data_IF_271504355102
#
_entry.id   IF_271504355102
#
_cell.length_a   1.000
_cell.length_b   1.000
_cell.length_c   1.000
_cell.angle_alpha   90.00
_cell.angle_beta   90.00
_cell.angle_gamma   90.00
#
_symmetry.space_group_name_H-M   'P 1'
#
loop_
_entity.id
_entity.type
_entity.pdbx_description
1 polymer ?
#
# COMPACT_ATOMS: atom_id res chain seq x y z
N UNK A 1 31.34 -1.91 -12.84
CA UNK A 1 30.49 -1.96 -11.58
C UNK A 1 28.77 -1.50 -11.97
N UNK A 2 28.02 -2.74 -12.13
CA UNK A 2 26.95 -2.68 -13.08
C UNK A 2 26.05 -1.70 -12.07
N UNK A 3 25.17 -1.07 -13.01
CA UNK A 3 24.45 0.34 -12.43
C UNK A 3 23.72 -0.42 -10.89
N UNK A 4 22.92 -1.53 -10.81
CA UNK A 4 22.97 -2.10 -9.89
C UNK A 4 23.30 -2.46 -8.65
N UNK A 5 24.52 -2.30 -8.74
CA UNK A 5 25.81 -2.88 -7.72
C UNK A 5 26.06 -1.69 -7.57
N UNK A 6 26.02 -0.13 -7.99
CA UNK A 6 26.52 0.69 -7.85
C UNK A 6 25.04 1.31 -6.62
N UNK A 7 23.66 1.20 -7.35
CA UNK A 7 22.51 1.60 -6.15
C UNK A 7 22.70 0.75 -5.36
N UNK A 8 22.87 -0.37 -4.60
CA UNK A 8 23.01 -1.10 -3.89
C UNK A 8 24.00 -0.63 -2.55
N UNK A 9 25.61 -0.24 -3.63
CA UNK A 9 26.15 -0.15 -2.46
C UNK A 9 26.35 1.42 -2.13
N UNK A 10 25.87 1.89 -2.70
CA UNK A 10 25.72 3.79 -2.25
C UNK A 10 24.49 4.05 -1.38
N UNK A 11 23.71 3.09 -1.57
CA UNK A 11 22.37 3.38 -0.26
C UNK A 11 22.32 1.87 0.74
N UNK A 12 23.47 1.49 1.11
CA UNK A 12 23.31 0.41 1.72
C UNK A 12 22.82 -0.41 2.10
N UNK A 13 21.97 -0.91 0.85
CA UNK A 13 20.81 -2.00 0.34
C UNK A 13 21.16 -3.41 0.86
N UNK A 14 20.12 -4.69 0.93
CA UNK A 14 20.48 -5.66 0.95
C UNK A 14 21.43 -5.96 -0.16
N UNK A 15 22.44 -6.92 -0.39
CA UNK A 15 23.41 -7.52 -1.40
C UNK A 15 22.10 -8.67 -2.23
N UNK A 16 20.95 -8.57 -1.55
CA UNK A 16 20.47 -9.95 -2.35
C UNK A 16 19.05 -9.84 -2.91
N UNK A 17 18.83 -8.44 -3.41
CA UNK A 17 17.86 -8.18 -4.18
C UNK A 17 17.51 -8.55 -5.46
N UNK A 18 16.27 -9.29 -5.90
CA UNK A 18 16.52 -10.28 -7.15
C UNK A 18 15.42 -9.65 -7.92
N UNK A 19 14.83 -8.88 -7.96
CA UNK A 19 13.82 -8.13 -8.70
C UNK A 19 13.84 -6.46 -8.83
N UNK A 20 13.37 -6.61 -10.03
CA UNK A 20 12.81 -4.93 -9.69
C UNK A 20 11.74 -4.18 -8.61
N UNK A 21 10.70 -4.89 -8.82
CA UNK A 21 9.48 -5.04 -7.23
C UNK A 21 10.41 -4.61 -6.12
N UNK A 22 11.37 -5.87 -5.59
CA UNK A 22 12.11 -5.58 -4.64
C UNK A 22 13.19 -4.37 -4.42
N UNK A 23 13.73 -3.88 -5.24
CA UNK A 23 14.68 -2.57 -5.64
C UNK A 23 14.14 -1.69 -5.33
N UNK A 24 12.45 -1.70 -5.50
CA UNK A 24 11.94 -0.72 -5.57
C UNK A 24 11.45 0.04 -4.33
N UNK A 25 10.54 -0.95 -3.40
CA UNK A 25 10.21 -1.67 -2.56
C UNK A 25 11.53 -1.46 -1.06
N UNK A 26 12.90 -1.18 -1.38
CA UNK A 26 13.70 -1.22 -0.49
C UNK A 26 14.57 -0.05 -0.78
N UNK A 27 14.11 0.82 -1.64
CA UNK A 27 14.70 2.40 -1.98
C UNK A 27 13.37 3.30 -1.64
N UNK A 28 12.18 2.40 -1.61
CA UNK A 28 11.17 3.17 -1.39
C UNK A 28 10.86 3.44 0.82
N UNK A 29 11.57 2.75 1.42
CA UNK A 29 11.39 2.16 2.92
C UNK A 29 12.77 3.20 2.92
N UNK A 30 13.82 3.32 2.45
CA UNK A 30 14.91 4.16 2.86
C UNK A 30 14.41 5.74 2.65
N UNK A 31 13.91 5.90 1.72
CA UNK A 31 13.45 6.97 1.33
C UNK A 31 12.70 7.71 2.60
N UNK A 32 11.70 6.66 3.05
CA UNK A 32 10.79 7.38 3.90
C UNK A 32 11.30 6.84 5.18
N UNK A 33 12.19 6.06 5.60
CA UNK A 33 13.06 6.15 6.56
C UNK A 33 13.85 7.86 7.02
N UNK A 34 14.48 8.09 6.09
CA UNK A 34 15.27 9.27 6.11
C UNK A 34 14.20 10.50 6.57
N UNK A 35 12.85 10.46 6.33
CA UNK A 35 11.81 11.34 6.95
C UNK A 35 11.52 11.46 8.60
N UNK A 36 12.72 10.57 9.21
CA UNK A 36 12.57 10.44 10.62
C UNK A 36 14.09 11.36 10.94
N UNK A 37 14.34 12.10 9.89
CA UNK A 37 15.73 13.06 10.04
C UNK A 37 15.52 14.17 10.22
N UNK A 38 13.95 14.35 9.61
CA UNK A 38 13.46 15.81 9.76
C UNK A 38 13.05 16.31 10.95
N UNK A 39 13.42 17.51 11.19
CA UNK A 39 12.72 18.40 12.50
C UNK A 39 11.61 18.59 13.04
N UNK A 40 11.00 18.22 12.42
CA UNK A 40 9.43 17.85 12.62
C UNK A 40 8.94 16.79 12.01
N UNK A 41 7.88 15.70 12.19
CA UNK A 41 7.45 14.66 11.88
C UNK A 41 6.19 15.11 11.17
N UNK A 42 5.92 13.68 9.97
CA UNK A 42 4.44 14.27 9.60
C UNK A 42 3.07 13.69 10.10
N UNK A 43 2.73 14.40 9.30
CA UNK A 43 0.83 14.06 9.90
C UNK A 43 0.87 12.95 9.06
N UNK A 44 -0.53 12.01 9.69
CA UNK A 44 -0.72 11.09 8.81
C UNK A 44 -0.98 11.21 7.51
N UNK A 45 -1.64 12.18 6.98
CA UNK A 45 -2.34 12.45 5.47
C UNK A 45 -0.35 12.86 4.73
N UNK A 46 0.25 13.20 5.05
CA UNK A 46 1.87 13.87 4.79
C UNK A 46 2.60 12.43 4.85
N UNK A 47 2.68 11.63 6.09
CA UNK A 47 2.78 9.91 6.25
C UNK A 47 2.51 9.27 4.64
N UNK A 48 1.42 8.87 4.62
CA UNK A 48 0.77 8.49 3.53
C UNK A 48 1.21 9.13 1.70
N UNK A 49 1.22 10.25 1.66
CA UNK A 49 1.63 10.94 0.34
C UNK A 49 3.18 10.58 0.34
N UNK A 50 3.71 10.62 1.20
CA UNK A 50 5.26 10.44 1.17
C UNK A 50 5.71 9.04 1.00
N UNK A 51 5.13 7.94 1.59
CA UNK A 51 5.17 6.77 1.03
C UNK A 51 4.67 6.21 -0.30
N UNK A 52 3.84 6.76 -0.61
CA UNK A 52 3.32 6.69 -2.24
C UNK A 52 4.16 7.31 -3.32
N UNK A 53 4.70 8.45 -2.66
CA UNK A 53 5.40 9.30 -3.92
C UNK A 53 7.14 8.63 -3.62
N UNK A 54 7.33 8.26 -2.78
CA UNK A 54 8.75 6.97 -2.33
C UNK A 54 8.70 6.19 -3.50
N UNK A 55 7.62 5.15 -3.50
CA UNK A 55 7.72 3.71 -4.35
C UNK A 55 7.42 4.62 -6.01
N UNK A 56 6.59 5.47 -6.28
CA UNK A 56 6.81 6.00 -7.56
C UNK A 56 8.82 6.89 -7.57
N UNK A 57 9.18 7.50 -7.09
CA UNK A 57 10.64 7.77 -7.26
C UNK A 57 11.56 7.07 -7.03
N UNK A 58 11.44 5.82 -6.49
CA UNK A 58 12.28 4.71 -6.31
C UNK A 58 12.18 4.32 -8.06
N UNK A 59 11.05 4.17 -8.67
CA UNK A 59 10.45 3.57 -9.81
C UNK A 59 12.03 3.37 -10.92
N UNK A 60 12.17 5.13 -11.03
CA UNK A 60 13.45 5.04 -12.29
C UNK A 60 14.64 4.42 -12.12
N UNK A 61 15.53 4.16 -10.82
CA UNK A 61 16.51 3.58 -10.47
C UNK A 61 16.26 1.63 -10.83
N UNK A 62 14.76 1.87 -10.08
CA UNK A 62 14.90 0.16 -10.13
C UNK A 62 14.40 -0.76 -11.57
N UNK A 63 13.77 0.19 -12.28
CA UNK A 63 13.98 0.18 -13.88
C UNK A 63 15.31 -0.49 -14.58
N UNK A 64 16.11 0.96 -14.39
CA UNK A 64 17.39 0.60 -14.98
C UNK A 64 18.35 -0.08 -14.42
N UNK A 65 17.80 -0.58 -12.90
CA UNK A 65 18.67 -1.94 -12.15
C UNK A 65 17.92 -3.67 -12.41
N UNK A 66 17.21 -3.95 -13.07
CA UNK A 66 16.43 -5.00 -13.94
C UNK A 66 16.38 -5.15 -15.62
N UNK A 67 17.17 -4.79 -16.35
CA UNK A 67 16.46 -4.23 -17.41
C UNK A 67 15.75 -5.57 -18.30
N UNK A 68 14.34 -5.68 -17.90
CA UNK A 68 13.54 -6.28 -18.94
C UNK A 68 12.81 -5.24 -19.38
N UNK A 69 11.95 -5.34 -20.45
CA UNK A 69 11.26 -4.25 -21.55
C UNK A 69 11.00 -3.03 -20.64
N UNK A 70 11.14 -2.15 -21.18
CA UNK A 70 10.53 -0.85 -19.69
C UNK A 70 9.44 -1.01 -19.92
N UNK A 71 8.20 -1.18 -20.45
CA UNK A 71 6.95 -1.35 -19.91
C UNK A 71 6.71 -2.73 -19.26
N UNK A 72 7.65 -3.71 -18.84
CA UNK A 72 7.42 -4.90 -17.82
C UNK A 72 8.31 -4.84 -17.16
N UNK A 73 9.16 -3.78 -16.80
CA UNK A 73 10.13 -3.66 -15.27
C UNK A 73 9.53 -3.49 -13.98
N UNK A 74 8.78 -2.60 -14.06
CA UNK A 74 7.80 -2.37 -12.62
C UNK A 74 6.52 -1.27 -13.00
N UNK A 75 5.17 -1.74 -12.73
CA UNK A 75 4.17 -0.90 -13.26
C UNK A 75 3.68 -0.58 -11.66
N UNK A 76 3.38 0.85 -11.42
CA UNK A 76 2.75 0.82 -10.34
C UNK A 76 1.39 1.66 -10.91
N UNK A 77 0.25 1.28 -10.41
CA UNK A 77 -1.51 1.62 -10.94
C UNK A 77 -2.04 2.49 -9.44
N UNK A 78 -2.27 2.98 -8.98
CA UNK A 78 -3.73 3.68 -8.46
C UNK A 78 -5.28 3.48 -8.99
N UNK A 79 -6.10 3.23 -7.98
CA UNK A 79 -6.94 2.67 -8.28
C UNK A 79 -8.28 3.61 -6.65
N UNK A 80 -8.78 4.38 -7.58
CA UNK A 80 -10.10 4.86 -6.32
C UNK A 80 -11.06 5.00 -7.27
N UNK A 81 -12.17 5.62 -6.17
CA UNK A 81 -13.12 5.46 -6.71
C UNK A 81 -13.95 7.18 -7.22
N UNK A 82 -14.30 7.65 -8.31
CA UNK A 82 -14.62 8.75 -8.55
C UNK A 82 -16.49 8.72 -7.55
N UNK A 83 -16.84 9.50 -6.85
CA UNK A 83 -18.14 9.64 -6.65
C UNK A 83 -18.67 9.81 -5.25
N UNK A 84 -19.53 11.06 -5.56
CA UNK A 84 -20.21 11.46 -3.78
C UNK A 84 -21.02 10.12 -2.77
N UNK A 85 -20.74 9.12 -3.42
CA UNK A 85 -21.52 8.04 -2.57
C UNK A 85 -21.86 8.10 -1.15
N UNK A 86 -22.46 7.21 -0.67
CA UNK A 86 -22.63 6.72 1.25
C UNK A 86 -21.18 5.83 1.03
N UNK A 87 -20.76 5.38 0.24
CA UNK A 87 -19.48 4.32 0.32
C UNK A 87 -18.46 5.35 0.18
N UNK A 88 -18.05 6.85 0.57
CA UNK A 88 -16.82 7.82 0.28
C UNK A 88 -16.05 7.33 1.26
N UNK A 89 -14.73 7.91 0.67
CA UNK A 89 -13.21 7.55 1.72
C UNK A 89 -13.27 7.73 2.98
N UNK A 90 -14.30 7.97 3.57
CA UNK A 90 -14.69 8.97 5.22
C UNK A 90 -15.12 7.14 5.93
N UNK A 91 -15.50 6.19 5.42
CA UNK A 91 -16.05 4.66 5.81
C UNK A 91 -14.96 3.72 5.85
N UNK A 92 -13.45 3.79 5.83
CA UNK A 92 -13.15 2.65 5.98
C UNK A 92 -12.16 2.50 7.50
N UNK A 93 -11.54 3.90 7.59
CA UNK A 93 -10.83 4.38 8.35
C UNK A 93 -8.75 3.81 8.37
N UNK A 94 -8.76 3.09 6.75
CA UNK A 94 -7.98 2.68 6.55
C UNK A 94 -7.24 4.02 5.33
N UNK A 95 -5.60 4.37 4.81
CA UNK A 95 -4.89 5.14 4.01
C UNK A 95 -4.80 4.59 3.10
N UNK A 96 -4.53 3.38 2.96
CA UNK A 96 -4.10 2.90 1.12
C UNK A 96 -3.78 1.48 1.57
N UNK A 97 -3.83 0.08 0.47
CA UNK A 97 -3.50 -1.00 0.14
C UNK A 97 -2.54 -0.97 -0.74
N UNK A 98 -1.51 -1.49 -0.21
CA UNK A 98 -0.68 -2.26 -1.49
C UNK A 98 -0.69 -3.67 -1.50
N UNK A 99 -1.16 -3.94 -2.72
CA UNK A 99 -0.61 -5.03 -3.16
C UNK A 99 0.46 -5.02 -4.56
N UNK A 100 1.10 -6.19 -4.35
CA UNK A 100 2.25 -7.02 -4.95
C UNK A 100 1.91 -7.96 -6.04
N UNK A 101 2.01 -8.24 -7.16
CA UNK A 101 2.18 -8.96 -7.86
C UNK A 101 3.71 -9.21 -8.44
N UNK A 102 4.38 -10.80 -7.61
CA UNK A 102 5.23 -10.97 -8.10
C UNK A 102 5.57 -11.81 -9.68
N UNK A 103 7.08 -11.99 -9.80
CA UNK A 103 6.81 -12.37 -11.36
C UNK A 103 7.00 -14.15 -11.26
N UNK A 104 7.24 -14.27 -9.93
CA UNK A 104 6.31 -16.07 -10.15
C UNK A 104 5.23 -16.27 -10.03
N UNK A 105 4.35 -15.31 -10.25
CA UNK A 105 2.67 -15.39 -10.36
C UNK A 105 2.05 -14.81 -9.00
N UNK A 106 2.98 -14.96 -8.11
CA UNK A 106 2.17 -14.44 -6.23
C UNK A 106 1.61 -12.98 -6.65
N UNK A 107 0.50 -13.01 -5.62
CA UNK A 107 0.28 -11.92 -5.38
C UNK A 107 -0.20 -12.05 -4.33
N UNK A 108 0.30 -10.61 -3.41
CA UNK A 108 0.27 -10.13 -1.89
C UNK A 108 -0.31 -9.03 -1.70
N UNK A 109 -1.24 -8.85 -0.49
CA UNK A 109 -2.04 -7.79 -0.10
C UNK A 109 -1.41 -7.23 0.83
N UNK A 110 -1.35 -5.96 1.39
CA UNK A 110 -1.29 -5.53 3.14
C UNK A 110 -2.01 -4.28 3.10
N UNK A 111 -3.00 -3.59 3.59
CA UNK A 111 -3.42 -2.97 4.12
C UNK A 111 -2.56 -2.08 5.54
N UNK A 112 -2.55 -0.58 5.02
CA UNK A 112 -1.54 0.56 5.94
C UNK A 112 -2.58 1.70 6.16
N UNK A 113 -2.60 2.15 7.42
CA UNK A 113 -3.26 2.96 8.19
C UNK A 113 -2.13 3.85 8.71
N UNK A 114 -1.79 5.09 8.28
CA UNK A 114 -1.32 6.28 8.78
C UNK A 114 -1.12 6.70 10.33
N UNK A 115 0.00 6.24 11.00
CA UNK A 115 -0.09 7.26 12.28
C UNK A 115 1.06 7.89 12.66
N UNK A 116 0.87 8.79 13.63
CA UNK A 116 2.33 9.66 14.32
C UNK A 116 1.56 10.57 15.22
N UNK A 117 2.83 10.82 15.81
CA UNK A 117 2.48 11.09 17.14
C UNK A 117 3.47 12.66 16.67
N UNK A 118 2.53 13.15 15.82
CA UNK A 118 3.48 15.07 15.42
C UNK A 118 2.90 15.89 16.24
N UNK A 119 1.64 15.85 16.94
CA UNK A 119 0.95 16.66 17.65
C UNK A 119 1.68 17.07 18.95
N UNK A 120 1.93 18.59 19.15
CA UNK A 120 2.41 18.96 20.88
C UNK A 120 1.89 18.56 22.02
N UNK A 121 0.69 17.90 22.01
CA UNK A 121 0.21 17.14 23.30
C UNK A 121 0.32 15.50 22.96
N UNK A 122 0.87 15.13 21.88
CA UNK A 122 1.46 13.83 21.96
C UNK A 122 2.30 13.09 22.59
N UNK A 123 1.90 12.04 23.52
CA UNK A 123 3.01 11.36 24.32
C UNK A 123 3.88 10.57 23.47
N UNK A 124 5.38 10.77 23.06
CA UNK A 124 6.02 9.77 22.21
C UNK A 124 5.95 8.39 22.20
N UNK A 125 6.27 8.29 21.13
CA UNK A 125 5.96 6.28 20.91
C UNK A 125 4.33 6.09 21.30
N UNK A 126 3.65 6.68 21.37
CA UNK A 126 1.94 6.16 21.72
C UNK A 126 1.05 6.25 20.50
N UNK A 127 0.54 5.16 20.26
CA UNK A 127 -0.38 4.56 18.98
C UNK A 127 -1.58 4.92 19.93
N UNK A 128 -2.35 6.22 18.60
CA UNK A 128 -3.86 6.28 19.21
C UNK A 128 -4.56 4.98 18.15
N UNK A 129 -5.25 3.91 18.99
CA UNK A 129 -6.05 2.51 18.21
C UNK A 129 -7.16 3.25 18.24
N UNK A 130 -7.70 3.45 17.18
CA UNK A 130 -8.79 3.75 16.30
C UNK A 130 -9.41 5.15 16.64
N UNK A 131 -10.50 5.41 15.81
CA UNK A 131 -10.57 7.08 15.75
C UNK A 131 -12.33 6.82 15.41
N UNK A 132 -12.72 8.00 16.58
CA UNK A 132 -14.39 7.90 16.51
C UNK A 132 -14.52 8.99 15.82
N UNK A 133 -15.43 8.74 14.45
CA UNK A 133 -16.22 9.58 13.53
C UNK A 133 -17.59 9.73 14.02
N UNK A 134 -18.04 11.06 13.95
CA UNK A 134 -19.63 11.53 13.55
C UNK A 134 -20.20 11.42 12.76
N UNK A 135 -20.92 9.91 12.65
CA UNK A 135 -21.79 10.07 10.97
C UNK A 135 -22.92 11.07 11.67
N UNK A 136 -23.18 12.19 10.73
CA UNK A 136 -24.63 13.11 10.66
C UNK A 136 -25.79 12.16 10.53
N UNK A 137 -26.66 12.90 11.10
CA UNK A 137 -28.41 12.22 10.90
C UNK A 137 -28.54 12.69 9.22
N UNK A 138 -29.47 11.56 8.62
CA UNK A 138 -29.34 11.12 7.23
C UNK A 138 -30.92 11.43 7.01
N UNK A 139 -31.67 12.55 6.31
CA UNK A 139 -32.73 13.15 6.50
C UNK A 139 -33.13 12.96 4.71
N UNK A 140 -34.28 12.31 4.15
CA UNK A 140 -35.00 12.05 2.57
C UNK A 140 -35.10 13.56 2.52
N UNK A 141 -35.46 13.86 1.11
CA UNK A 141 -35.92 15.05 0.29
C UNK A 141 -37.24 15.99 0.92
N UNK A 142 -37.47 15.16 1.83
CA UNK A 142 -39.02 15.89 2.84
C UNK A 142 -38.39 16.60 4.24
N UNK A 143 -37.16 16.04 4.57
CA UNK A 143 -36.75 16.56 5.85
C UNK A 143 -36.69 15.64 7.09
N UNK A 144 -37.23 14.56 6.46
CA UNK A 144 -37.77 13.15 7.80
C UNK A 144 -36.12 12.53 8.01
N UNK A 145 -35.50 12.56 8.91
CA UNK A 145 -34.86 11.39 10.13
C UNK A 145 -35.15 10.09 9.10
N UNK A 146 -34.57 9.45 8.30
CA UNK A 146 -34.31 8.32 8.23
C UNK A 146 -32.87 7.29 9.38
N UNK A 147 -32.01 8.20 8.92
CA UNK A 147 -31.24 7.63 10.07
C UNK A 147 -30.25 8.55 10.94
N UNK A 148 -30.76 8.55 12.44
CA UNK A 148 -30.09 9.45 13.39
C UNK A 148 -28.58 9.30 13.52
N UNK A 149 -28.48 10.75 13.88
CA UNK A 149 -26.81 10.51 13.71
C UNK A 149 -26.10 9.50 14.79
N UNK A 150 -24.69 9.22 14.84
CA UNK A 150 -23.82 8.05 15.59
C UNK A 150 -22.52 7.87 15.44
N UNK A 151 -21.93 7.62 16.20
CA UNK A 151 -20.48 7.51 16.72
C UNK A 151 -20.01 6.19 16.10
N UNK A 152 -18.93 6.53 15.15
CA UNK A 152 -18.90 5.20 14.62
C UNK A 152 -17.12 5.16 15.12
N UNK A 153 -16.83 3.78 15.22
CA UNK A 153 -15.31 3.39 15.11
C UNK A 153 -14.98 3.31 13.89
N UNK A 154 -13.79 3.66 13.43
CA UNK A 154 -12.98 3.41 12.43
C UNK A 154 -12.30 1.81 12.27
N UNK A 155 -11.73 1.73 13.23
CA UNK A 155 -10.94 0.87 13.50
C UNK A 155 -11.84 -0.81 13.19
N UNK A 156 -13.29 -0.27 13.83
CA UNK A 156 -14.10 -1.33 13.59
C UNK A 156 -14.41 -1.46 12.41
N UNK A 157 -14.39 -0.43 11.35
CA UNK A 157 -15.10 -0.36 9.82
C UNK A 157 -13.53 -1.31 9.09
N UNK A 158 -12.88 -0.96 9.46
CA UNK A 158 -11.36 -1.86 8.77
C UNK A 158 -11.27 -2.90 9.13
N UNK A 159 -11.54 -3.45 10.14
CA UNK A 159 -11.33 -4.49 10.41
C UNK A 159 -12.58 -5.70 10.04
N UNK A 160 -13.69 -4.96 9.55
CA UNK A 160 -15.03 -5.42 9.02
C UNK A 160 -14.33 -6.52 7.59
N UNK A 161 -14.09 -4.51 6.98
CA UNK A 161 -13.16 -5.04 5.68
C UNK A 161 -12.04 -5.98 5.05
N UNK A 162 -11.48 -6.52 6.19
CA UNK A 162 -10.19 -6.92 6.06
C UNK A 162 -10.74 -8.37 6.21
N UNK A 163 -11.71 -8.51 7.36
CA UNK A 163 -12.27 -9.92 7.20
C UNK A 163 -12.88 -10.29 6.20
N UNK A 164 -13.61 -10.03 5.61
CA UNK A 164 -14.32 -9.49 4.44
C UNK A 164 -13.86 -9.95 2.82
N UNK A 165 -12.36 -9.57 3.21
CA UNK A 165 -11.48 -10.46 1.60
C UNK A 165 -11.00 -11.70 2.60
N UNK A 166 -11.06 -11.88 3.51
CA UNK A 166 -9.94 -13.69 3.84
C UNK A 166 -11.43 -14.44 4.35
N UNK A 167 -12.61 -14.12 4.37
CA UNK A 167 -13.77 -14.61 4.65
C UNK A 167 -14.97 -14.59 3.76
N UNK A 168 -14.83 -14.80 2.62
CA UNK A 168 -15.69 -14.74 1.77
C UNK A 168 -17.52 -15.09 2.55
N UNK A 169 -17.43 -15.41 3.44
CA UNK A 169 -19.05 -15.64 4.36
C UNK A 169 -18.63 -14.76 5.74
N UNK A 170 -19.70 -13.72 6.56
CA UNK A 170 -19.16 -13.24 7.41
C UNK A 170 -19.45 -13.54 8.28
N UNK A 171 -18.77 -14.76 9.12
CA UNK A 171 -18.59 -15.82 9.82
C UNK A 171 -17.34 -15.26 10.89
N UNK A 172 -17.37 -14.14 11.62
CA UNK A 172 -16.79 -13.56 12.76
C UNK A 172 -15.37 -13.11 12.42
N UNK A 173 -15.42 -11.59 13.35
CA UNK A 173 -14.15 -10.82 13.36
C UNK A 173 -13.25 -11.08 14.12
N UNK A 174 -12.00 -11.89 13.50
CA UNK A 174 -11.13 -12.50 13.99
C UNK A 174 -9.80 -11.25 13.74
N UNK A 175 -9.68 -10.82 15.25
CA UNK A 175 -8.66 -9.72 14.32
C UNK A 175 -7.07 -10.44 14.75
N UNK A 176 -6.92 -11.52 15.32
CA UNK A 176 -5.93 -12.35 15.71
C UNK A 176 -4.96 -12.95 14.39
N UNK A 177 -6.01 -12.61 13.17
CA UNK A 177 -5.83 -13.50 11.81
C UNK A 177 -5.52 -12.33 10.83
N UNK A 178 -5.29 -11.16 11.34
CA UNK A 178 -5.00 -9.90 10.14
C UNK A 178 -3.76 -9.04 10.89
N UNK A 179 -3.16 -10.27 11.02
CA UNK A 179 -0.69 -9.78 10.89
C UNK A 179 -1.07 -9.16 9.60
N UNK A 180 -1.71 -8.71 8.43
CA UNK A 180 -1.27 -8.46 7.06
C UNK A 180 -1.87 -6.60 7.06
N UNK A 181 -2.69 -6.42 7.82
CA UNK A 181 -3.35 -4.90 8.69
C UNK A 181 -2.51 -4.38 9.02
N UNK A 182 -1.92 -3.30 8.90
CA UNK A 182 -0.70 -2.63 9.85
C UNK A 182 -1.33 -0.76 9.94
N UNK A 183 -1.27 -0.49 11.36
CA UNK A 183 -0.68 0.86 11.92
C UNK A 183 0.56 1.28 11.21
N UNK A 184 0.95 2.40 10.08
CA UNK A 184 2.37 2.55 9.75
C UNK A 184 2.48 3.75 10.39
N UNK A 185 3.34 3.89 11.43
CA UNK A 185 3.70 4.48 12.63
C UNK A 185 5.12 5.47 11.98
N UNK A 186 5.16 6.54 12.44
CA UNK A 186 6.11 7.66 12.22
C UNK A 186 6.22 7.80 13.85
N UNK A 187 7.53 6.97 14.51
CA UNK A 187 8.18 7.18 16.15
C UNK A 187 9.67 7.86 16.24
N UNK A 188 10.00 8.12 17.67
CA UNK A 188 11.27 7.65 17.44
C UNK A 188 11.92 7.14 16.94
N UNK A 189 11.43 6.06 17.52
CA UNK A 189 12.53 4.82 16.90
C UNK A 189 12.64 4.54 15.78
N UNK A 190 11.73 4.80 14.80
CA UNK A 190 11.71 4.58 13.21
C UNK A 190 10.10 5.05 12.66
N UNK A 191 10.29 4.48 11.11
CA UNK A 191 8.78 4.40 10.91
C UNK A 191 8.68 2.87 10.73
N UNK A 192 7.76 2.33 11.69
CA UNK A 192 7.05 0.90 11.95
C UNK A 192 5.87 0.59 11.64
N UNK A 193 5.42 -0.97 11.60
CA UNK A 193 4.61 -1.22 11.02
C UNK A 193 3.98 -2.37 11.73
N UNK A 194 3.02 -1.85 12.53
CA UNK A 194 2.21 -2.42 14.03
C UNK A 194 1.15 -3.51 13.22
N UNK A 195 0.85 -4.27 12.68
CA UNK A 195 0.00 -5.26 12.94
C UNK A 195 -1.15 -5.51 13.36
N UNK A 196 -2.26 -5.62 13.73
CA UNK A 196 -3.54 -5.63 14.13
C UNK A 196 -3.30 -6.60 15.05
N UNK A 197 -3.30 -7.79 14.66
CA UNK A 197 -2.91 -9.06 15.80
C UNK A 197 -2.00 -8.64 16.38
N UNK A 198 -1.09 -7.86 16.65
CA UNK A 198 -0.17 -7.67 17.87
C UNK A 198 -0.07 -6.65 18.62
N UNK A 199 -1.71 -6.07 18.91
CA UNK A 199 -2.35 -5.40 19.21
C UNK A 199 -3.54 -5.30 19.66
N UNK A 200 -4.58 -6.53 19.35
CA UNK A 200 -5.31 -7.35 19.75
C UNK A 200 -6.11 -6.48 20.41
N UNK A 201 -5.81 -6.72 21.93
CA UNK A 201 -6.95 -6.59 23.02
C UNK A 201 -7.19 -4.96 23.38
N UNK A 202 -5.75 -4.34 22.69
CA UNK A 202 -6.50 -2.73 22.16
C UNK A 202 -7.08 -2.68 21.08
N UNK A 203 -7.64 -2.60 19.92
CA UNK A 203 -8.40 -2.88 18.92
C UNK A 203 -9.97 -3.42 19.26
N UNK A 204 -9.57 -4.48 20.14
CA UNK A 204 -11.08 -5.07 20.76
C UNK A 204 -11.63 -4.06 21.59
N UNK A 205 -11.32 -3.70 22.67
CA UNK A 205 -11.20 -2.34 23.80
C UNK A 205 -11.96 -1.35 22.69
N UNK A 206 -10.81 -0.68 21.76
CA UNK A 206 -11.33 0.35 21.06
C UNK A 206 -13.22 0.15 20.20
N UNK A 207 -13.14 -0.92 19.79
CA UNK A 207 -14.42 -1.54 18.97
C UNK A 207 -15.54 -1.68 20.62
N UNK A 208 -15.30 -2.46 21.14
CA UNK A 208 -16.27 -2.42 22.43
C UNK A 208 -16.55 -1.27 23.13
N UNK A 209 -16.10 -0.42 23.48
CA UNK A 209 -16.05 0.65 24.25
C UNK A 209 -16.57 1.57 23.55
N UNK A 210 -16.27 1.82 22.12
CA UNK A 210 -16.48 2.52 20.70
C UNK A 210 -15.50 4.08 21.33
N UNK A 211 -14.63 3.89 21.64
CA UNK A 211 -13.49 5.46 22.23
C UNK A 211 -12.16 4.78 21.35
N UNK A 212 -11.25 5.87 21.88
CA UNK A 212 -9.91 5.81 20.93
C UNK A 212 -9.06 5.07 22.81
N UNK A 213 -8.15 4.24 22.59
CA UNK A 213 -7.27 3.77 23.03
C UNK A 213 -6.12 4.08 22.87
N UNK A 214 -4.97 4.20 24.15
CA UNK A 214 -3.52 4.78 23.79
C UNK A 214 -3.08 3.28 24.00
N UNK A 215 -1.81 3.09 23.05
CA UNK A 215 -1.14 2.46 23.68
C UNK A 215 0.14 2.79 23.02
N UNK A 216 1.79 2.80 24.32
CA UNK A 216 2.55 2.80 24.48
C UNK A 216 3.15 1.34 23.61
N UNK A 217 3.83 2.13 22.59
CA UNK A 217 4.47 1.19 22.06
C UNK A 217 5.90 0.46 22.02
N UNK A 218 6.30 -0.54 22.26
CA UNK A 218 7.71 -1.22 22.60
C UNK A 218 8.05 -1.68 21.18
N UNK A 219 9.70 -1.76 21.69
CA UNK A 219 10.51 -2.32 20.13
C UNK A 219 10.01 -3.50 19.81
N UNK A 220 9.30 -4.73 20.35
CA UNK A 220 8.77 -5.63 20.36
C UNK A 220 7.57 -5.97 18.99
N UNK A 221 6.63 -5.09 19.24
CA UNK A 221 5.00 -4.76 18.50
C UNK A 221 4.84 -4.20 17.17
N UNK A 222 6.07 -3.67 16.42
CA UNK A 222 6.34 -3.65 15.26
C UNK A 222 7.21 -4.01 14.28
N UNK A 223 7.26 -3.69 13.65
CA UNK A 223 8.17 -4.09 12.55
C UNK A 223 9.06 -3.00 11.81
N UNK A 224 10.44 -2.86 11.51
CA UNK A 224 10.54 -1.74 10.78
C UNK A 224 10.12 -1.47 9.11
N UNK A 225 9.79 -0.83 8.58
CA UNK A 225 8.90 -0.51 7.60
C UNK A 225 10.29 -1.49 6.45
N UNK A 226 11.50 -1.19 6.09
CA UNK A 226 12.20 -1.86 5.22
C UNK A 226 11.73 -3.53 4.94
N UNK A 227 12.16 -4.24 6.57
CA UNK A 227 12.08 -5.38 6.93
C UNK A 227 10.54 -6.07 6.22
N UNK A 228 9.26 -5.28 6.81
CA UNK A 228 8.40 -5.83 5.89
C UNK A 228 8.19 -5.64 4.55
N UNK A 229 8.46 -4.66 4.02
CA UNK A 229 8.32 -4.11 2.93
C UNK A 229 9.40 -5.38 1.56
N UNK A 230 10.72 -6.06 2.56
CA UNK A 230 11.34 -7.06 2.03
C UNK A 230 10.80 -8.50 2.40
N UNK A 231 10.08 -8.32 3.24
CA UNK A 231 9.58 -9.66 3.50
C UNK A 231 8.16 -10.30 2.62
N UNK A 232 7.90 -9.02 1.66
CA UNK A 232 6.82 -8.90 0.90
C UNK A 232 7.34 -9.92 -0.84
N UNK A 233 8.70 -9.73 -0.46
CA UNK A 233 9.23 -10.82 -1.58
C UNK A 233 10.03 -11.85 -1.73
N UNK A 234 9.80 -12.07 -0.20
CA UNK A 234 10.42 -13.95 0.37
C UNK A 234 9.36 -14.67 0.05
N UNK A 235 9.37 -16.02 -0.11
CA UNK A 235 8.73 -17.57 0.38
C UNK A 235 7.70 -17.43 0.62
N UNK A 236 8.28 -16.80 2.16
CA UNK A 236 7.13 -16.73 3.28
C UNK A 236 6.99 -15.12 3.57
N UNK A 237 5.55 -14.94 3.57
CA UNK A 237 5.59 -13.09 3.61
C UNK A 237 4.92 -12.82 5.07
N UNK A 238 5.64 -13.07 6.16
CA UNK A 238 5.38 -12.84 7.60
C UNK A 238 4.95 -10.69 7.57
N UNK A 239 3.62 -10.58 7.63
CA UNK A 239 3.06 -9.42 7.31
C UNK A 239 2.05 -9.06 6.48
N UNK A 240 1.85 -10.36 5.53
CA UNK A 240 1.34 -10.00 4.12
C UNK A 240 -0.10 -11.35 3.92
N UNK A 241 -0.89 -10.87 3.45
CA UNK A 241 -1.66 -11.71 3.06
C UNK A 241 -1.49 -12.52 1.51
N UNK A 242 -1.31 -13.68 1.44
CA UNK A 242 -1.09 -14.27 -0.18
C UNK A 242 -2.26 -14.44 -0.49
N UNK A 243 -2.56 -13.98 -1.61
CA UNK A 243 -3.89 -14.07 -2.32
C UNK A 243 -3.54 -15.02 -2.79
N UNK A 244 -4.76 -16.12 -3.74
CA UNK A 244 -4.58 -17.36 -4.12
C UNK A 244 -4.33 -16.78 -5.80
N UNK A 245 -3.20 -17.23 -6.33
CA UNK A 245 -2.62 -17.17 -7.44
C UNK A 245 -3.66 -18.14 -8.50
N UNK A 246 -3.94 -17.46 -10.16
CA UNK A 246 -4.85 -18.57 -11.16
C UNK A 246 -4.13 -19.44 -11.52
N UNK A 247 -4.43 -20.59 -11.05
CA UNK A 247 -4.00 -21.62 -11.91
C UNK A 247 -4.63 -22.13 -13.62
N UNK A 248 -3.32 -22.55 -14.15
CA UNK A 248 -3.83 -22.45 -15.25
C UNK A 248 -4.50 -23.48 -16.06
N UNK A 249 -5.81 -23.46 -15.57
CA UNK A 249 -7.07 -24.45 -15.84
C UNK A 249 -8.59 -23.55 -15.99
N UNK A 250 -8.19 -22.50 -16.21
CA UNK A 250 -9.63 -21.19 -16.31
C UNK A 250 -9.71 -20.43 -15.75
N UNK A 251 -9.38 -19.13 -15.85
CA UNK A 251 -9.30 -18.01 -15.39
C UNK A 251 -10.69 -18.10 -14.12
N UNK A 252 -10.44 -18.13 -12.98
CA UNK A 252 -11.51 -17.81 -11.76
C UNK A 252 -11.56 -16.33 -12.04
N UNK A 253 -12.85 -15.80 -11.46
CA UNK A 253 -13.36 -14.78 -11.35
C UNK A 253 -12.33 -13.45 -10.21
N UNK A 254 -12.08 -12.51 -11.23
CA UNK A 254 -11.23 -11.69 -10.80
C UNK A 254 -11.44 -11.67 -9.18
N UNK A 255 -10.31 -11.18 -8.72
CA UNK A 255 -10.26 -10.69 -7.19
C UNK A 255 -11.20 -8.93 -7.14
N UNK A 256 -12.01 -9.52 -6.39
CA UNK A 256 -13.06 -8.32 -6.27
C UNK A 256 -12.37 -7.52 -5.39
N UNK A 257 -11.56 -6.11 -5.75
CA UNK A 257 -10.99 -5.61 -4.94
C UNK A 257 -11.68 -4.02 -4.99
N UNK A 258 -13.39 -4.07 -5.37
CA UNK A 258 -13.87 -3.07 -5.47
C UNK A 258 -14.39 -2.89 -3.68
N UNK A 259 -14.77 -3.81 -2.88
CA UNK A 259 -14.30 -3.45 -1.92
C UNK A 259 -13.50 -2.30 -0.65
N UNK A 260 -12.38 -2.89 -1.26
CA UNK A 260 -11.20 -2.01 -1.07
C UNK A 260 -11.12 -0.83 -1.46
N UNK A 261 -11.48 -0.45 -3.05
CA UNK A 261 -11.60 1.20 -3.57
C UNK A 261 -12.32 1.96 -3.22
N UNK A 262 -13.53 1.42 -2.65
CA UNK A 262 -14.80 2.06 -1.68
C UNK A 262 -14.02 2.57 -0.65
N UNK A 263 -13.05 2.53 -0.11
CA UNK A 263 -12.82 1.66 1.28
C UNK A 263 -11.68 3.33 1.37
N UNK A 264 -10.33 3.16 0.48
CA UNK A 264 -9.10 3.68 0.68
C UNK A 264 -8.43 3.23 -0.71
N UNK A 265 -7.42 4.34 -1.54
CA UNK A 265 -6.71 3.99 -2.63
C UNK A 265 -5.87 2.69 -2.75
N UNK A 266 -6.09 1.85 -3.67
CA UNK A 266 -5.39 0.79 -3.72
C UNK A 266 -4.16 1.12 -4.95
N UNK A 267 -2.90 1.08 -4.45
CA UNK A 267 -1.35 0.98 -4.85
C UNK A 267 -1.11 -0.65 -5.54
N UNK A 268 -1.11 -0.71 -6.82
CA UNK A 268 -0.35 -1.71 -7.24
C UNK A 268 0.66 -1.75 -7.97
N UNK A 269 1.57 -2.72 -7.57
CA UNK A 269 2.69 -3.11 -8.24
C UNK A 269 2.76 -4.70 -9.08
N UNK A 270 3.31 -4.31 -9.88
CA UNK A 270 3.43 -5.26 -11.03
C UNK A 270 5.01 -5.34 -11.84
N UNK A 271 5.81 -6.78 -12.05
CA UNK A 271 7.04 -6.48 -12.65
C UNK A 271 6.52 -7.85 -13.66
N UNK A 272 6.88 -7.39 -14.95
CA UNK A 272 6.64 -8.38 -16.21
C UNK A 272 5.32 -8.54 -16.76
N UNK A 273 5.31 -8.49 -17.92
CA UNK A 273 4.03 -8.82 -19.04
C UNK A 273 3.10 -9.95 -18.00
N UNK A 274 3.30 -10.91 -17.58
CA UNK A 274 2.74 -12.17 -17.25
C UNK A 274 2.07 -11.91 -15.75
N UNK A 275 1.24 -12.46 -15.37
CA UNK A 275 0.31 -12.08 -14.23
C UNK A 275 -1.10 -12.07 -14.29
N UNK A 276 -1.47 -12.24 -12.64
CA UNK A 276 -3.42 -12.44 -12.49
C UNK A 276 -3.51 -10.14 -13.34
N UNK A 277 -4.70 -10.52 -14.15
CA UNK A 277 -5.28 -9.43 -14.04
C UNK A 277 -6.14 -8.73 -12.80
N UNK A 278 -6.35 -7.70 -12.44
CA UNK A 278 -7.30 -7.43 -10.62
C UNK A 278 -7.92 -6.98 -11.75
N UNK A 279 -9.53 -7.24 -11.58
CA UNK A 279 -10.43 -6.19 -11.77
C UNK A 279 -11.01 -5.63 -10.42
N UNK A 280 -11.11 -4.32 -10.59
CA UNK A 280 -12.24 -3.43 -10.07
C UNK A 280 -13.88 -3.36 -10.76
N UNK A 281 -14.66 -3.29 -9.85
CA UNK A 281 -15.82 -3.25 -10.22
C UNK A 281 -16.42 -2.04 -11.33
N UNK A 282 -16.99 -1.75 -11.97
CA UNK A 282 -17.79 -0.97 -12.17
C UNK A 282 -17.65 0.78 -11.92
N UNK A 283 -17.00 1.96 -12.92
CA UNK A 283 -17.05 2.77 -11.69
C UNK A 283 -15.79 2.90 -11.36
N UNK A 284 -14.83 2.49 -10.85
CA UNK A 284 -13.60 2.53 -10.46
C UNK A 284 -12.40 3.30 -11.57
N UNK A 285 -11.58 4.16 -11.52
CA UNK A 285 -11.10 4.64 -12.17
C UNK A 285 -9.38 4.40 -11.83
N UNK A 286 -8.61 4.35 -13.05
CA UNK A 286 -7.18 4.00 -12.99
C UNK A 286 -6.34 4.31 -13.28
N UNK A 287 -5.62 4.77 -12.71
CA UNK A 287 -4.20 5.94 -12.85
C UNK A 287 -3.19 5.53 -12.93
N UNK A 288 -2.12 5.34 -13.68
CA UNK A 288 -0.94 5.15 -13.86
C UNK A 288 -0.02 5.72 -12.83
N UNK A 289 0.71 5.79 -11.85
CA UNK A 289 1.35 6.19 -11.06
C UNK A 289 2.64 6.33 -11.76
N UNK A 290 3.36 5.06 -12.13
CA UNK A 290 4.48 5.21 -12.78
C UNK A 290 4.66 5.22 -14.33
N UNK A 291 5.03 6.60 -15.16
CA UNK A 291 5.60 6.17 -16.31
C UNK A 291 6.89 5.76 -16.64
N UNK A 292 7.10 5.26 -17.50
CA UNK A 292 9.06 5.43 -17.95
C UNK A 292 9.33 6.86 -18.23
N UNK A 293 9.93 7.53 -17.94
CA UNK A 293 10.11 8.70 -18.01
C UNK A 293 10.79 9.09 -19.41
N UNK A 294 11.36 7.62 -19.96
CA UNK A 294 12.02 7.86 -21.25
C UNK A 294 11.13 7.47 -22.46
N UNK A 295 10.48 8.44 -23.23
CA UNK A 295 10.15 8.46 -24.22
C UNK A 295 12.04 8.46 -25.27
N UNK A 296 12.53 7.50 -25.34
CA UNK A 296 13.60 7.47 -25.70
C UNK A 296 13.13 7.74 -27.20
N UNK A 297 12.97 9.00 -27.69
CA UNK A 297 12.82 9.46 -29.47
C UNK A 297 13.03 7.62 -30.32
N UNK A 298 12.49 7.44 -30.96
CA UNK A 298 12.62 5.86 -31.73
C UNK A 298 14.01 6.75 -32.62
N UNK A 299 14.85 5.80 -32.50
CA UNK A 299 15.98 6.29 -33.17
C UNK A 299 15.65 6.57 -34.67
N UNK A 300 16.12 7.64 -34.92
CA UNK A 300 16.13 8.24 -36.10
C UNK A 300 16.33 7.15 -36.97
N UNK A 301 15.71 7.12 -38.69
CA UNK A 301 16.32 6.00 -39.40
C UNK A 301 17.67 6.50 -39.84
N UNK A 302 18.26 5.33 -39.55
CA UNK A 302 19.97 5.64 -40.05
C UNK A 302 19.25 6.45 -41.55
N UNK A 303 20.38 7.40 -42.48
CA UNK A 303 19.76 7.40 -43.81
C UNK A 303 20.45 7.06 -44.56
N UNK A 304 19.84 6.09 -45.56
CA UNK A 304 20.56 4.75 -46.41
C UNK A 304 21.79 5.59 -47.21
N UNK A 305 22.40 4.94 -46.69
CA UNK A 305 23.92 5.15 -47.85
C UNK A 305 24.11 5.86 -48.95
N UNK A 306 23.94 6.57 -49.78
CA UNK A 306 24.12 7.39 -50.94
C UNK A 306 25.08 6.59 -51.59
N UNK A 307 24.91 5.57 -52.25
CA UNK A 307 25.85 4.66 -52.90
C UNK A 307 26.73 5.34 -53.97
N UNK A 308 27.73 6.07 -53.58
CA UNK A 308 28.40 6.78 -55.10
C UNK A 308 28.58 5.62 -56.24
N UNK A 309 27.79 6.02 -57.00
CA UNK A 309 28.65 5.11 -58.56
C UNK A 309 29.74 6.01 -58.85
N UNK A 310 31.19 5.34 -59.15
CA UNK A 310 32.05 5.03 -59.65
C UNK A 310 32.16 5.93 -60.79
N UNK A 311 31.95 6.67 -61.74
CA UNK A 311 32.72 7.28 -62.94
C UNK A 311 34.12 6.83 -62.69
#
# INVERSE_FOLDING_TARGET
MDFRDWVVASLDLPKNINSAIELNLQLAAKTVEALNGSSSRLDEETLTGAMIGALVAAHPMSAASFPSDQASAIQWSGYAKHGSGINSERSSGADFALVISLPDGRLRLAIFQAKSDWSASATKNTLVVGQIKEVPEEKNVDGIVIHDAYSRNQIEALVKTANGIELKDNKSISISNLSWVHYLCQFQLGIEAVALSKIESHVLQSIESCKEVRLTLTSDKGVQLDLLLKSSCSQKADGWLDLPTLDDAGLPASIDLSALVELMPVVVAREGSGGPQLEFGMGIERGMLSRPLLDLQESTPVPASIKTHSM
#
